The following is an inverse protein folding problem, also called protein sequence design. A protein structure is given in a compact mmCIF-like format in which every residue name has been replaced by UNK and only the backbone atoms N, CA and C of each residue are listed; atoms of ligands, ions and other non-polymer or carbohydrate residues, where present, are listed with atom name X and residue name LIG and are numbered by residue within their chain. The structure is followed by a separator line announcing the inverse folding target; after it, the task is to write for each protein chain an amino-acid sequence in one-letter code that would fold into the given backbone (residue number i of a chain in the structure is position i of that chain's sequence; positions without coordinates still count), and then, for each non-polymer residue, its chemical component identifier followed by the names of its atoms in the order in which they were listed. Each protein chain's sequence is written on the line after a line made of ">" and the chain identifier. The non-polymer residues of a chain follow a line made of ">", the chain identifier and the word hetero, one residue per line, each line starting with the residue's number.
data_IF_949768889984
#
_entry.id   IF_949768889984
#
_cell.length_a   1.000
_cell.length_b   1.000
_cell.length_c   1.000
_cell.angle_alpha   90.00
_cell.angle_beta   90.00
_cell.angle_gamma   90.00
#
_symmetry.space_group_name_H-M   'P 1'
#
loop_
_entity.id
_entity.type
_entity.pdbx_description
1 polymer ?
#
# COMPACT_ATOMS: atom_id res chain seq x y z
N UNK A 1 -43.30 -4.01 -20.40
CA UNK A 1 -42.90 -4.81 -21.47
C UNK A 1 -41.59 -4.67 -22.60
N UNK A 2 -40.42 -5.74 -22.12
CA UNK A 2 -39.51 -5.66 -22.41
C UNK A 2 -39.00 -6.90 -24.01
N UNK A 3 -38.45 -6.65 -24.75
CA UNK A 3 -37.98 -7.45 -25.83
C UNK A 3 -36.57 -7.35 -25.73
N UNK A 4 -35.80 -8.58 -25.94
CA UNK A 4 -34.63 -8.77 -26.01
C UNK A 4 -34.87 -9.78 -27.44
N UNK A 5 -33.89 -9.22 -28.57
CA UNK A 5 -33.47 -10.05 -29.71
C UNK A 5 -32.23 -10.69 -29.72
N UNK A 6 -31.65 -11.80 -29.79
CA UNK A 6 -30.52 -12.71 -29.96
C UNK A 6 -30.86 -13.13 -31.38
N UNK A 7 -29.27 -12.92 -31.87
CA UNK A 7 -29.00 -13.50 -33.28
C UNK A 7 -27.64 -14.14 -33.07
N UNK A 8 -27.15 -15.77 -33.18
CA UNK A 8 -26.36 -15.97 -33.12
C UNK A 8 -25.46 -15.88 -34.44
N UNK A 9 -24.48 -16.17 -34.20
CA UNK A 9 -23.05 -16.04 -35.43
C UNK A 9 -22.24 -17.44 -35.95
N UNK A 10 -21.86 -17.82 -36.87
CA UNK A 10 -21.30 -19.30 -36.63
C UNK A 10 -19.67 -19.00 -36.47
N UNK A 11 -19.47 -17.29 -36.06
CA UNK A 11 -17.62 -17.35 -36.44
C UNK A 11 -17.84 -16.79 -35.33
N UNK A 12 -16.05 -16.77 -34.36
CA UNK A 12 -15.82 -16.21 -33.01
C UNK A 12 -15.45 -14.83 -33.06
N UNK A 13 -15.90 -13.83 -34.00
CA UNK A 13 -15.67 -12.40 -34.27
C UNK A 13 -16.71 -11.61 -34.86
N UNK A 14 -18.13 -12.26 -34.62
CA UNK A 14 -19.24 -11.91 -35.58
C UNK A 14 -18.91 -11.81 -36.71
N UNK A 15 -18.32 -12.35 -37.63
CA UNK A 15 -18.12 -12.19 -38.69
C UNK A 15 -19.06 -13.45 -39.96
N UNK A 16 -19.35 -14.45 -39.23
CA UNK A 16 -20.13 -15.58 -39.51
C UNK A 16 -21.19 -15.35 -40.22
N UNK A 17 -21.57 -16.41 -40.75
CA UNK A 17 -23.28 -16.18 -40.89
C UNK A 17 -24.21 -16.06 -40.06
N UNK A 18 -25.67 -14.93 -40.28
CA UNK A 18 -26.16 -14.80 -39.38
C UNK A 18 -27.24 -16.54 -39.30
N UNK A 19 -27.47 -16.70 -37.86
CA UNK A 19 -28.31 -17.87 -37.64
C UNK A 19 -30.02 -17.01 -37.56
N UNK A 20 -30.33 -18.05 -36.55
CA UNK A 20 -32.18 -17.06 -36.26
C UNK A 20 -31.95 -16.46 -35.63
N UNK A 21 -32.86 -15.48 -35.12
CA UNK A 21 -32.94 -14.82 -34.51
C UNK A 21 -33.81 -14.89 -33.68
N UNK A 22 -33.54 -14.86 -32.28
CA UNK A 22 -34.66 -16.01 -31.00
C UNK A 22 -35.09 -14.00 -30.64
N UNK A 23 -36.77 -14.20 -30.12
CA UNK A 23 -37.45 -13.24 -29.90
C UNK A 23 -37.85 -13.38 -28.55
N UNK A 24 -37.29 -12.84 -26.93
CA UNK A 24 -37.58 -12.79 -25.87
C UNK A 24 -38.51 -12.07 -25.37
N UNK A 25 -40.01 -12.00 -24.91
CA UNK A 25 -40.58 -11.25 -24.50
C UNK A 25 -40.59 -11.24 -23.11
N UNK A 26 -40.51 -10.03 -22.40
CA UNK A 26 -40.51 -10.57 -20.74
C UNK A 26 -41.06 -9.13 -19.94
N UNK A 27 -41.76 -9.27 -19.13
CA UNK A 27 -42.18 -7.79 -18.29
C UNK A 27 -41.29 -7.79 -16.96
N UNK A 28 -40.97 -6.51 -16.79
CA UNK A 28 -40.50 -6.13 -15.27
C UNK A 28 -41.22 -5.63 -14.62
N UNK A 29 -41.82 -6.05 -13.28
CA UNK A 29 -42.56 -5.87 -12.16
C UNK A 29 -42.02 -5.44 -10.91
N UNK A 30 -41.96 -3.82 -11.13
CA UNK A 30 -41.16 -3.21 -10.14
C UNK A 30 -42.81 -3.35 -8.80
N UNK A 31 -42.17 -4.50 -7.92
CA UNK A 31 -43.08 -4.04 -6.49
C UNK A 31 -43.09 -3.16 -5.90
N UNK A 32 -43.78 -2.49 -6.29
CA UNK A 32 -43.81 -0.77 -4.74
C UNK A 32 -44.95 -1.43 -4.28
N UNK A 33 -44.64 -2.15 -3.28
CA UNK A 33 -45.44 -2.41 -1.83
C UNK A 33 -44.74 -2.58 -0.98
N UNK A 34 -44.24 -0.80 -0.08
CA UNK A 34 -43.71 -0.87 0.81
C UNK A 34 -44.65 0.07 1.40
N UNK A 35 -45.86 0.34 2.41
CA UNK A 35 -46.05 1.44 2.67
C UNK A 35 -44.85 1.91 3.63
N UNK A 36 -44.42 3.48 3.79
CA UNK A 36 -43.68 3.74 4.90
C UNK A 36 -44.01 2.99 6.18
N UNK A 37 -43.12 2.03 7.21
CA UNK A 37 -43.87 2.33 8.47
C UNK A 37 -43.42 2.93 9.23
N UNK A 38 -44.46 3.61 10.25
CA UNK A 38 -43.74 4.79 10.87
C UNK A 38 -42.98 4.63 11.72
N UNK A 39 -42.10 5.73 11.79
CA UNK A 39 -40.71 5.59 12.51
C UNK A 39 -41.82 5.23 14.41
N UNK A 40 -40.88 3.98 15.16
CA UNK A 40 -41.33 3.96 16.07
C UNK A 40 -41.38 5.43 16.95
N UNK A 41 -41.99 5.23 17.79
CA UNK A 41 -41.64 6.34 18.97
C UNK A 41 -40.76 5.62 20.15
N UNK A 42 -39.65 6.17 20.73
CA UNK A 42 -38.87 5.00 21.39
C UNK A 42 -39.50 5.13 22.71
N UNK A 43 -40.11 3.78 22.65
CA UNK A 43 -40.22 3.29 24.33
C UNK A 43 -39.43 3.37 25.09
N UNK A 44 -39.72 4.03 26.70
CA UNK A 44 -38.96 3.96 27.70
C UNK A 44 -38.16 3.23 27.82
N UNK A 45 -36.91 2.49 27.95
CA UNK A 45 -35.82 1.34 27.65
C UNK A 45 -36.31 1.13 29.34
N UNK A 46 -36.52 0.06 29.93
CA UNK A 46 -37.09 -0.60 31.62
C UNK A 46 -35.58 -0.65 32.08
N UNK A 47 -35.42 0.22 33.17
CA UNK A 47 -34.53 0.03 34.16
C UNK A 47 -34.63 -1.48 34.87
N UNK A 48 -32.80 -1.60 34.15
CA UNK A 48 -32.50 -3.11 34.20
C UNK A 48 -31.77 -3.11 35.90
N UNK A 49 -32.48 -3.63 36.65
CA UNK A 49 -31.98 -4.68 38.11
C UNK A 49 -30.69 -4.99 37.96
N UNK A 50 -30.19 -4.41 38.57
CA UNK A 50 -28.78 -4.37 39.31
C UNK A 50 -28.45 -6.16 38.85
N UNK A 51 -27.21 -6.70 38.34
CA UNK A 51 -26.56 -8.04 38.14
C UNK A 51 -25.70 -7.51 39.00
N UNK A 52 -25.26 -8.02 40.19
CA UNK A 52 -24.10 -8.45 41.42
C UNK A 52 -22.69 -8.38 40.63
N UNK A 53 -21.87 -7.61 40.74
CA UNK A 53 -20.61 -7.30 40.14
C UNK A 53 -19.74 -8.73 40.33
N UNK A 54 -19.27 -9.22 39.28
CA UNK A 54 -18.38 -9.91 39.10
C UNK A 54 -16.96 -9.53 39.65
N UNK A 55 -16.50 -10.49 40.54
CA UNK A 55 -15.23 -9.90 40.90
C UNK A 55 -14.21 -9.75 40.01
N UNK A 56 -13.14 -8.65 39.71
CA UNK A 56 -12.39 -8.25 38.91
C UNK A 56 -11.41 -8.87 38.71
N UNK A 57 -10.97 -9.63 37.73
CA UNK A 57 -9.38 -10.59 37.30
C UNK A 57 -9.26 -9.50 36.38
N UNK A 58 -7.46 -8.89 36.46
CA UNK A 58 -7.27 -7.60 36.01
C UNK A 58 -7.41 -8.21 34.49
N UNK A 59 -7.52 -8.02 33.37
CA UNK A 59 -7.41 -8.59 31.74
C UNK A 59 -6.70 -7.20 31.12
N UNK A 60 -6.12 -7.39 30.80
CA UNK A 60 -5.03 -6.13 30.47
C UNK A 60 -5.59 -6.27 28.76
N UNK A 61 -6.53 -5.73 28.46
CA UNK A 61 -7.10 -4.90 27.31
C UNK A 61 -6.40 -3.81 26.79
N UNK A 62 -4.98 -3.63 26.68
CA UNK A 62 -4.33 -2.46 25.90
C UNK A 62 -3.64 -2.67 24.88
N UNK A 63 -3.92 -1.92 23.42
CA UNK A 63 -3.44 -1.95 22.46
C UNK A 63 -2.36 -0.88 23.09
N UNK A 64 -1.00 -0.95 21.96
CA UNK A 64 0.34 -0.65 22.59
C UNK A 64 -0.29 1.23 22.35
N UNK A 65 0.56 1.93 23.15
CA UNK A 65 0.15 3.45 23.49
C UNK A 65 1.05 3.70 21.96
N UNK A 66 0.91 4.53 21.35
CA UNK A 66 2.29 5.37 20.24
C UNK A 66 3.14 6.23 20.92
N UNK A 67 2.97 6.11 22.49
CA UNK A 67 3.97 7.41 22.94
C UNK A 67 5.11 5.57 23.63
N UNK A 68 6.60 6.10 23.15
CA UNK A 68 7.80 5.53 23.95
C UNK A 68 7.47 4.78 25.68
N UNK A 69 7.86 4.12 25.83
CA UNK A 69 8.02 3.70 27.25
C UNK A 69 8.86 4.40 27.98
N UNK A 70 8.53 4.61 29.77
CA UNK A 70 9.78 5.17 30.21
C UNK A 70 10.99 3.87 30.49
N UNK A 71 10.46 2.99 30.24
CA UNK A 71 11.91 1.92 30.02
C UNK A 71 11.85 0.85 28.84
N UNK A 72 13.35 0.45 28.57
CA UNK A 72 13.53 -0.25 27.49
C UNK A 72 14.16 -1.31 27.85
N UNK A 73 14.06 -2.94 28.19
CA UNK A 73 15.07 -4.14 27.70
C UNK A 73 16.27 -4.15 26.91
N UNK A 74 17.24 -4.54 27.27
CA UNK A 74 18.16 -5.00 26.22
C UNK A 74 17.55 -6.02 24.52
N UNK A 75 18.01 -6.51 23.24
CA UNK A 75 17.44 -7.23 22.66
C UNK A 75 17.18 -8.59 22.76
N UNK A 76 16.38 -8.94 22.31
CA UNK A 76 15.76 -10.81 22.31
C UNK A 76 16.26 -11.31 21.64
N UNK A 77 16.57 -12.81 21.45
CA UNK A 77 16.62 -13.30 20.48
C UNK A 77 15.38 -14.71 20.57
N UNK A 78 14.55 -14.76 19.58
CA UNK A 78 13.71 -15.61 19.68
C UNK A 78 14.08 -17.00 18.94
N UNK A 79 14.05 -18.36 20.01
CA UNK A 79 14.59 -19.21 19.48
C UNK A 79 13.31 -20.15 18.85
N UNK A 80 12.40 -20.35 19.25
CA UNK A 80 11.11 -21.15 19.93
C UNK A 80 9.99 -20.41 19.38
N UNK A 81 8.87 -21.07 18.67
CA UNK A 81 7.63 -20.72 18.70
C UNK A 81 6.82 -19.87 19.85
N UNK A 82 6.07 -19.17 19.62
CA UNK A 82 5.19 -18.82 20.76
C UNK A 82 4.52 -17.21 20.65
N UNK A 83 3.95 -16.53 21.72
CA UNK A 83 3.73 -14.76 21.79
C UNK A 83 4.64 -14.45 23.11
N UNK A 84 5.33 -13.61 22.00
CA UNK A 84 6.45 -12.70 22.92
C UNK A 84 5.50 -11.25 23.04
N UNK A 85 5.65 -10.68 24.03
CA UNK A 85 5.29 -9.42 24.10
C UNK A 85 6.37 -8.77 24.71
N UNK A 86 6.38 -7.47 25.37
CA UNK A 86 7.92 -6.04 25.84
C UNK A 86 8.73 -4.88 25.15
N UNK A 87 9.04 -4.26 25.75
CA UNK A 87 9.69 -3.10 25.27
C UNK A 87 11.18 -3.43 24.91
N UNK A 88 11.57 -3.67 23.86
CA UNK A 88 13.30 -3.94 23.47
C UNK A 88 13.95 -2.43 22.73
N UNK A 89 15.12 -2.37 23.14
CA UNK A 89 15.85 -1.15 22.34
C UNK A 89 17.27 -1.69 22.02
N UNK A 90 17.64 -1.43 20.63
CA UNK A 90 18.89 -2.07 20.66
C UNK A 90 19.90 -0.13 20.52
N UNK A 91 20.99 -0.19 21.19
CA UNK A 91 21.64 1.22 21.06
C UNK A 91 22.91 1.02 19.68
N UNK A 92 22.76 -0.09 18.99
CA UNK A 92 23.64 -0.58 17.79
C UNK A 92 23.02 -0.09 16.15
N UNK A 93 23.35 0.43 15.66
CA UNK A 93 23.04 0.81 14.15
C UNK A 93 23.49 -0.70 13.25
N UNK A 94 24.19 -1.96 13.86
CA UNK A 94 24.03 -3.13 13.34
C UNK A 94 23.66 -3.90 14.39
N UNK A 95 22.97 -3.76 15.19
CA UNK A 95 22.03 -4.46 16.35
C UNK A 95 20.89 -4.53 15.88
N UNK A 96 19.91 -5.55 16.18
CA UNK A 96 18.38 -5.47 16.43
C UNK A 96 17.96 -5.37 17.54
N UNK A 97 16.54 -4.78 17.33
CA UNK A 97 15.84 -4.90 19.02
C UNK A 97 14.89 -6.35 19.47
N UNK A 98 14.22 -7.45 18.11
CA UNK A 98 14.26 -8.64 18.59
C UNK A 98 14.84 -9.53 17.45
N UNK A 99 15.61 -10.70 17.51
CA UNK A 99 15.96 -11.18 16.30
C UNK A 99 14.88 -12.80 16.39
N UNK A 100 14.36 -13.23 15.14
CA UNK A 100 13.29 -14.18 15.23
C UNK A 100 14.40 -15.29 14.37
N UNK A 101 14.84 -16.24 15.08
CA UNK A 101 15.96 -17.50 14.73
C UNK A 101 15.35 -18.82 14.68
N UNK A 102 13.74 -18.61 14.63
CA UNK A 102 13.26 -20.06 14.15
C UNK A 102 12.34 -19.74 13.07
N UNK A 103 11.86 -21.16 12.48
CA UNK A 103 10.50 -20.66 11.70
C UNK A 103 9.30 -21.55 12.17
N UNK A 104 9.30 -21.90 13.39
CA UNK A 104 8.25 -21.77 14.21
C UNK A 104 7.24 -20.92 14.39
N UNK A 105 5.84 -20.57 14.78
CA UNK A 105 5.48 -19.58 14.30
C UNK A 105 5.30 -18.81 15.62
N UNK A 106 5.64 -17.15 15.48
CA UNK A 106 6.02 -16.24 16.27
C UNK A 106 5.05 -15.25 16.03
N UNK A 107 4.38 -15.25 17.55
CA UNK A 107 3.71 -13.56 17.42
C UNK A 107 4.25 -12.96 18.14
N UNK A 108 4.59 -11.49 17.71
CA UNK A 108 5.03 -10.14 18.31
C UNK A 108 3.90 -9.61 19.11
N UNK A 109 3.60 -9.01 19.92
CA UNK A 109 2.29 -8.23 19.70
C UNK A 109 2.12 -7.25 21.19
N UNK A 110 1.73 -6.02 21.19
CA UNK A 110 1.57 -5.04 22.52
C UNK A 110 2.80 -5.23 23.13
N UNK A 111 3.79 -4.65 22.65
CA UNK A 111 5.77 -4.17 21.87
C UNK A 111 5.77 -3.00 21.56
N UNK A 112 6.87 -2.48 22.48
CA UNK A 112 7.29 -1.65 21.64
C UNK A 112 8.87 -1.52 21.44
N UNK A 113 9.52 -1.23 20.13
CA UNK A 113 11.07 -1.92 19.32
C UNK A 113 11.31 -0.40 19.65
N UNK A 114 12.56 -0.27 19.49
CA UNK A 114 13.27 0.88 19.64
C UNK A 114 14.86 0.63 19.13
N UNK A 115 15.59 1.86 17.96
CA UNK A 115 16.52 1.82 17.54
C UNK A 115 17.41 2.24 16.28
N UNK A 116 18.48 2.53 16.47
CA UNK A 116 19.11 2.78 15.07
C UNK A 116 19.49 1.66 14.09
N UNK A 117 18.87 0.14 14.48
CA UNK A 117 19.25 -0.46 13.67
C UNK A 117 18.16 -1.56 13.15
N UNK A 118 18.22 -2.59 12.51
CA UNK A 118 16.90 -3.37 12.39
C UNK A 118 15.77 -3.36 13.50
N UNK A 119 14.70 -3.44 13.81
CA UNK A 119 13.75 -3.57 14.89
C UNK A 119 13.50 -4.52 15.03
N UNK A 120 13.06 -5.79 13.73
CA UNK A 120 12.79 -7.06 13.91
C UNK A 120 14.09 -7.53 12.64
N UNK A 121 14.56 -8.31 12.99
CA UNK A 121 15.65 -9.06 12.52
C UNK A 121 15.11 -10.84 12.04
N UNK A 122 14.43 -11.08 10.73
CA UNK A 122 13.86 -12.21 10.57
C UNK A 122 15.17 -13.30 9.71
N UNK A 123 16.04 -12.54 8.95
CA UNK A 123 16.33 -13.17 8.35
C UNK A 123 17.07 -14.75 8.27
N UNK A 124 17.16 -15.34 7.59
CA UNK A 124 17.73 -16.74 7.25
C UNK A 124 16.90 -17.86 7.98
N UNK A 125 15.87 -17.66 8.42
CA UNK A 125 15.10 -18.84 9.44
C UNK A 125 13.79 -19.75 8.56
N UNK A 126 13.60 -18.91 7.79
CA UNK A 126 12.44 -19.22 7.11
C UNK A 126 11.23 -18.96 7.96
N UNK A 127 10.77 -17.81 8.45
CA UNK A 127 10.31 -17.21 9.27
C UNK A 127 8.37 -17.16 9.16
N UNK A 128 8.02 -17.91 9.98
CA UNK A 128 6.58 -17.47 10.57
C UNK A 128 6.09 -16.36 11.72
N UNK A 129 5.59 -15.53 11.17
CA UNK A 129 5.53 -14.37 11.87
C UNK A 129 4.16 -13.64 11.66
N UNK A 130 3.66 -13.55 12.66
CA UNK A 130 2.75 -12.52 13.53
C UNK A 130 2.99 -11.51 13.86
N UNK A 131 3.31 -10.13 13.54
CA UNK A 131 3.24 -8.61 14.28
C UNK A 131 1.91 -7.94 14.38
N UNK A 132 1.87 -7.75 15.87
CA UNK A 132 0.61 -6.76 15.87
C UNK A 132 0.50 -5.92 16.94
N UNK A 133 -0.49 -4.70 17.38
CA UNK A 133 -0.42 -3.86 18.25
C UNK A 133 0.71 -3.37 19.00
N UNK A 134 1.69 -3.07 18.39
CA UNK A 134 3.38 -2.93 17.92
C UNK A 134 3.39 -1.68 18.33
N UNK A 135 4.43 -0.88 18.15
CA UNK A 135 5.17 0.21 18.19
C UNK A 135 6.51 0.51 17.81
N UNK A 136 6.88 0.88 17.13
CA UNK A 136 8.44 1.08 16.08
C UNK A 136 8.83 2.48 15.91
N UNK A 137 9.95 2.60 16.64
CA UNK A 137 10.95 4.39 16.57
C UNK A 137 12.16 3.93 16.19
N UNK A 138 12.60 4.41 15.05
CA UNK A 138 13.67 4.24 14.59
C UNK A 138 14.74 5.48 14.97
N UNK A 139 15.73 5.45 15.71
CA UNK A 139 16.68 6.54 15.75
C UNK A 139 17.74 6.36 15.27
N UNK A 140 18.21 7.75 15.37
CA UNK A 140 19.27 8.66 14.74
C UNK A 140 20.81 7.13 14.44
N UNK A 141 20.81 6.77 13.67
CA UNK A 141 22.73 5.91 13.71
C UNK A 141 23.44 6.86 14.59
N UNK A 142 24.21 6.07 15.96
CA UNK A 142 25.02 6.66 16.15
C UNK A 142 26.92 6.53 15.27
N UNK A 143 26.12 6.23 13.91
CA UNK A 143 27.78 5.57 13.27
C UNK A 143 27.27 6.97 11.95
N UNK A 144 28.10 7.78 11.33
CA UNK A 144 28.23 8.20 10.08
C UNK A 144 28.06 7.80 9.30
N UNK A 145 27.44 8.58 7.98
CA UNK A 145 27.08 8.02 6.67
C UNK A 145 26.05 6.50 6.54
N UNK A 146 25.54 6.29 7.85
CA UNK A 146 24.72 5.00 7.66
C UNK A 146 23.38 5.33 8.15
N UNK A 147 22.50 5.03 7.18
CA UNK A 147 20.88 5.29 7.07
C UNK A 147 19.92 4.01 8.53
N UNK A 148 19.10 4.88 8.91
CA UNK A 148 18.31 3.64 9.90
C UNK A 148 18.34 2.57 9.60
N UNK A 149 18.06 1.94 10.04
CA UNK A 149 17.58 0.32 10.22
C UNK A 149 16.24 -0.11 9.41
N UNK A 150 15.73 -1.14 9.30
CA UNK A 150 14.62 -1.72 8.87
C UNK A 150 13.56 -1.52 10.14
N UNK A 151 12.23 -1.10 9.75
CA UNK A 151 11.38 -1.86 10.96
C UNK A 151 11.32 -3.41 11.16
N UNK A 152 11.01 -3.88 9.93
CA UNK A 152 10.67 -5.35 9.79
C UNK A 152 11.77 -6.15 8.96
N UNK A 153 12.78 -6.62 9.04
CA UNK A 153 13.35 -7.12 8.00
C UNK A 153 13.17 -9.05 7.85
N UNK A 154 12.64 -9.49 6.69
CA UNK A 154 12.12 -10.80 6.63
C UNK A 154 12.55 -11.26 5.20
N UNK A 155 13.75 -11.37 5.00
CA UNK A 155 14.41 -12.49 3.96
C UNK A 155 14.67 -13.83 3.95
N UNK A 156 13.83 -15.01 3.74
CA UNK A 156 13.27 -15.61 3.26
C UNK A 156 12.31 -16.28 4.36
N UNK A 157 11.13 -16.59 3.75
CA UNK A 157 10.11 -16.38 5.27
C UNK A 157 8.45 -17.56 4.95
N UNK A 158 8.17 -17.83 5.35
CA UNK A 158 6.81 -18.61 5.40
C UNK A 158 5.65 -17.89 5.34
N UNK A 159 5.53 -16.93 6.59
CA UNK A 159 4.31 -16.29 6.76
C UNK A 159 4.61 -14.73 7.45
N UNK A 160 4.38 -13.53 6.98
CA UNK A 160 3.74 -12.41 7.52
C UNK A 160 2.89 -11.90 7.85
N UNK A 161 2.06 -11.57 9.05
CA UNK A 161 1.31 -11.10 9.44
C UNK A 161 1.19 -9.51 10.20
N UNK A 162 1.31 -8.43 9.59
CA UNK A 162 1.79 -7.19 9.73
C UNK A 162 0.81 -6.34 9.84
N UNK A 163 0.44 -6.41 11.13
CA UNK A 163 -1.11 -5.57 11.56
C UNK A 163 -1.10 -4.92 12.55
N UNK A 164 -2.25 -3.44 12.02
CA UNK A 164 -2.22 -2.84 14.09
C UNK A 164 -1.07 -1.82 14.30
N UNK A 165 -0.09 -1.70 13.54
CA UNK A 165 1.21 -1.67 14.36
C UNK A 165 1.75 0.05 14.19
N UNK A 166 1.90 0.94 15.21
CA UNK A 166 2.58 2.24 14.54
C UNK A 166 4.11 2.17 13.90
N UNK A 167 4.91 2.57 13.05
CA UNK A 167 5.77 3.08 12.24
C UNK A 167 6.42 4.18 12.53
N UNK A 168 7.42 5.08 13.29
CA UNK A 168 7.70 6.61 13.41
C UNK A 168 9.45 6.22 13.01
N UNK A 169 9.36 7.13 11.99
CA UNK A 169 11.09 7.47 12.00
C UNK A 169 11.67 5.83 11.58
N UNK A 170 11.38 4.87 11.30
CA UNK A 170 12.60 3.74 10.87
C UNK A 170 12.59 4.27 9.43
N UNK A 171 13.75 2.97 9.36
CA UNK A 171 14.35 3.21 7.77
C UNK A 171 13.21 2.68 6.67
N UNK A 172 13.56 1.36 6.25
CA UNK A 172 12.86 0.59 5.38
C UNK A 172 11.44 0.30 6.11
N UNK A 173 10.59 0.40 6.02
CA UNK A 173 9.40 -0.08 6.89
C UNK A 173 8.85 -1.83 7.12
N UNK A 174 9.04 -2.34 5.83
CA UNK A 174 8.91 -3.49 5.72
C UNK A 174 9.26 -4.21 4.33
N UNK A 175 10.34 -5.18 4.82
CA UNK A 175 11.15 -5.73 3.57
C UNK A 175 10.55 -7.17 3.52
N UNK A 176 9.92 -7.82 2.86
CA UNK A 176 9.64 -9.07 2.55
C UNK A 176 10.01 -9.89 0.88
N UNK A 177 11.00 -10.64 1.32
CA UNK A 177 11.55 -11.13 0.11
C UNK A 177 11.69 -12.82 0.23
N UNK A 178 11.71 -13.53 -0.78
CA UNK A 178 11.54 -14.65 -1.12
C UNK A 178 10.25 -15.40 -0.49
N UNK A 179 9.70 -15.77 -0.63
CA UNK A 179 8.72 -15.93 0.29
C UNK A 179 8.67 -17.65 0.09
N UNK A 180 8.63 -18.66 0.66
CA UNK A 180 8.46 -20.01 0.82
C UNK A 180 7.21 -20.95 1.15
N UNK A 181 6.22 -19.90 1.83
CA UNK A 181 4.88 -20.71 2.37
C UNK A 181 3.81 -21.26 1.75
N UNK A 182 3.40 -22.07 2.24
CA UNK A 182 2.18 -22.83 2.24
C UNK A 182 0.91 -22.27 0.93
N UNK A 183 0.69 -21.32 1.32
CA UNK A 183 0.07 -20.07 0.50
C UNK A 183 -1.73 -20.13 1.22
N UNK A 184 -2.24 -21.57 1.87
CA UNK A 184 -3.21 -21.97 2.49
C UNK A 184 -3.52 -21.34 3.84
N UNK A 185 -2.45 -21.62 5.17
CA UNK A 185 -2.65 -20.41 6.05
C UNK A 185 -1.24 -20.25 6.05
N UNK A 186 -0.19 -20.12 5.51
CA UNK A 186 0.92 -19.28 5.06
C UNK A 186 0.64 -18.42 4.39
N UNK A 187 0.28 -16.87 4.30
CA UNK A 187 0.61 -16.08 3.51
C UNK A 187 1.16 -14.59 3.35
N UNK A 188 0.83 -13.26 3.06
CA UNK A 188 1.36 -11.70 3.13
C UNK A 188 0.47 -11.14 3.51
N UNK A 189 -0.11 -10.52 4.60
CA UNK A 189 -0.73 -9.27 4.78
C UNK A 189 -0.05 -8.11 5.77
N UNK A 190 -0.47 -7.09 5.17
CA UNK A 190 0.59 -5.60 6.03
C UNK A 190 -1.16 -4.80 5.57
N UNK A 191 -1.48 -4.84 6.76
CA UNK A 191 -3.37 -3.90 6.84
C UNK A 191 -3.06 -3.55 8.64
N UNK A 192 -3.92 -2.36 8.32
CA UNK A 192 -4.16 -1.16 9.19
C UNK A 192 -3.01 -0.96 10.12
N UNK A 193 -1.77 -0.79 9.63
CA UNK A 193 -0.73 0.16 9.64
C UNK A 193 -0.74 1.42 9.60
N UNK A 194 -0.28 2.20 10.47
CA UNK A 194 -0.03 3.22 10.69
C UNK A 194 1.55 3.65 10.84
N UNK A 195 2.00 4.62 9.56
CA UNK A 195 3.53 4.97 9.28
C UNK A 195 3.66 6.12 9.12
N UNK A 196 4.73 6.58 9.83
CA UNK A 196 5.06 8.25 10.00
C UNK A 196 6.37 8.55 9.80
N UNK A 197 6.64 8.99 8.62
CA UNK A 197 8.03 9.55 8.28
C UNK A 197 9.20 8.19 7.90
N UNK A 198 9.59 8.33 7.11
CA UNK A 198 10.14 6.78 6.47
C UNK A 198 11.74 7.75 6.15
N UNK A 199 12.63 7.46 6.75
CA UNK A 199 13.83 7.87 7.12
C UNK A 199 14.98 7.47 6.89
N UNK A 200 15.29 7.36 5.66
CA UNK A 200 16.64 6.68 5.31
C UNK A 200 17.87 8.02 5.28
N UNK A 201 17.93 8.94 6.28
CA UNK A 201 18.55 9.99 6.09
C UNK A 201 19.89 9.44 6.72
N UNK A 202 21.16 9.77 6.41
CA UNK A 202 22.52 9.67 7.05
C UNK A 202 22.56 10.72 8.15
N UNK A 203 22.91 10.63 9.57
CA UNK A 203 23.45 11.67 10.72
C UNK A 203 23.98 13.08 10.18
N UNK A 204 24.79 12.88 9.43
CA UNK A 204 25.57 13.77 9.40
C UNK A 204 26.26 14.13 8.13
N UNK A 205 25.74 13.84 6.68
CA UNK A 205 25.51 14.47 5.95
C UNK A 205 23.92 14.35 4.93
N UNK A 206 23.65 15.53 3.64
CA UNK A 206 22.73 15.37 3.04
C UNK A 206 22.45 14.03 2.43
N UNK A 207 23.30 12.81 2.53
CA UNK A 207 23.16 11.74 1.84
C UNK A 207 22.51 11.22 2.25
N UNK A 208 21.64 10.06 1.53
CA UNK A 208 20.51 8.94 2.10
C UNK A 208 20.72 7.77 1.30
N UNK A 209 19.59 6.59 1.82
CA UNK A 209 19.71 5.56 0.61
C UNK A 209 18.38 5.24 0.68
N UNK A 210 18.23 4.21 -0.53
CA UNK A 210 16.39 4.42 -0.88
C UNK A 210 15.91 3.37 0.65
N UNK A 211 14.04 4.22 0.33
CA UNK A 211 13.51 3.04 1.44
C UNK A 211 12.35 3.19 1.36
N UNK A 212 11.32 1.84 1.47
CA UNK A 212 9.94 1.98 1.24
C UNK A 212 8.88 1.98 2.60
N UNK A 213 7.62 2.04 2.46
CA UNK A 213 7.09 1.42 3.13
C UNK A 213 6.79 -0.37 3.76
N UNK A 214 6.59 -0.43 1.79
CA UNK A 214 6.41 -2.28 1.90
C UNK A 214 7.66 -2.36 0.89
N UNK A 215 8.55 -3.25 0.78
CA UNK A 215 9.73 -4.14 -0.35
C UNK A 215 8.81 -5.05 -0.47
N UNK A 216 8.52 -5.13 -1.94
CA UNK A 216 7.78 -7.11 -2.04
C UNK A 216 8.87 -7.61 -3.11
N UNK A 217 9.79 -8.53 -2.67
CA UNK A 217 10.95 -9.06 -3.54
C UNK A 217 10.96 -10.50 -4.03
N UNK A 218 11.38 -10.56 -4.69
CA UNK A 218 11.60 -12.34 -5.43
C UNK A 218 10.54 -13.82 -5.52
N UNK A 219 9.35 -13.04 -4.94
CA UNK A 219 8.27 -14.24 -4.80
C UNK A 219 7.97 -15.06 -5.94
N UNK A 220 8.06 -14.38 -7.41
CA UNK A 220 7.95 -15.12 -8.58
C UNK A 220 9.16 -15.81 -9.06
N UNK A 221 10.10 -15.93 -8.50
CA UNK A 221 11.87 -17.12 -9.10
C UNK A 221 11.19 -18.11 -8.10
N UNK A 222 10.26 -18.83 -7.29
CA UNK A 222 10.26 -19.71 -6.00
C UNK A 222 8.50 -19.77 -5.99
N UNK A 223 7.93 -19.27 -5.51
CA UNK A 223 6.56 -19.53 -4.86
C UNK A 223 5.48 -18.24 -5.09
N UNK A 224 4.81 -17.74 -6.17
CA UNK A 224 3.71 -16.35 -5.96
C UNK A 224 2.62 -16.97 -5.02
N UNK A 225 2.51 -15.28 -4.31
CA UNK A 225 1.47 -15.96 -3.09
C UNK A 225 0.03 -14.54 -3.60
N UNK A 226 -0.70 -15.58 -2.65
CA UNK A 226 -2.35 -14.79 -2.80
C UNK A 226 -1.75 -13.69 -1.51
N UNK A 227 -1.14 -12.59 -1.67
CA UNK A 227 -1.24 -11.27 -0.40
C UNK A 227 -1.58 -10.37 -0.69
N UNK A 228 -1.88 -9.37 0.57
CA UNK A 228 -2.89 -8.28 0.80
C UNK A 228 -1.89 -6.93 1.20
N UNK A 229 -2.13 -6.02 1.17
CA UNK A 229 -1.49 -4.86 1.74
C UNK A 229 -2.58 -3.76 1.32
N UNK A 230 -3.35 -3.38 2.68
CA UNK A 230 -4.41 -2.93 2.39
C UNK A 230 -4.64 -1.89 3.59
N UNK A 231 -5.56 -1.13 3.56
CA UNK A 231 -5.79 -0.34 4.70
C UNK A 231 -4.83 0.46 5.70
N UNK A 232 -3.72 0.70 5.05
CA UNK A 232 -2.43 1.41 5.82
C UNK A 232 -2.49 2.81 5.44
N UNK A 233 -2.06 3.55 6.85
CA UNK A 233 -2.05 5.00 6.30
C UNK A 233 -0.48 5.65 6.90
N UNK A 234 0.18 5.97 5.29
CA UNK A 234 1.46 6.27 5.35
C UNK A 234 1.28 7.54 5.26
N UNK A 235 2.25 8.39 6.45
CA UNK A 235 2.12 10.50 6.02
C UNK A 235 3.95 10.15 6.39
N UNK A 236 4.02 10.87 5.23
CA UNK A 236 5.93 11.41 5.61
C UNK A 236 5.36 12.84 5.27
N UNK A 237 6.40 14.01 5.88
CA UNK A 237 6.63 15.19 6.16
C UNK A 237 7.41 15.45 5.39
N UNK A 238 7.53 16.68 4.44
CA UNK A 238 8.46 17.06 3.30
C UNK A 238 10.05 17.40 4.64
N UNK A 239 10.77 17.27 4.01
CA UNK A 239 12.50 17.13 4.98
C UNK A 239 12.34 15.75 5.91
N UNK A 240 11.37 15.50 6.79
CA UNK A 240 11.67 14.54 7.72
C UNK A 240 11.71 13.44 7.71
N UNK A 241 11.25 12.81 6.31
CA UNK A 241 11.32 12.01 5.16
C UNK A 241 12.32 11.61 4.58
N UNK A 242 13.08 10.37 3.91
CA UNK A 242 13.62 10.41 2.88
C UNK A 242 13.18 8.85 2.34
N UNK A 243 12.07 8.63 1.26
CA UNK A 243 11.76 7.23 0.73
C UNK A 243 11.97 7.41 -0.67
N UNK A 244 11.93 6.04 -1.31
CA UNK A 244 11.77 6.01 -2.40
C UNK A 244 10.41 5.76 -2.87
N UNK A 245 9.93 4.34 -3.07
CA UNK A 245 8.82 3.89 -3.63
C UNK A 245 8.36 4.05 -2.31
N UNK A 246 6.92 4.10 -2.15
CA UNK A 246 5.77 3.55 -0.65
C UNK A 246 5.61 2.41 -0.94
N UNK A 247 5.03 1.68 -1.70
CA UNK A 247 4.91 0.57 -2.24
C UNK A 247 5.71 -0.14 -3.17
N UNK A 248 6.78 -1.30 -3.44
CA UNK A 248 7.45 -1.64 -4.67
C UNK A 248 7.54 -3.23 -4.33
N UNK A 249 6.96 -3.23 -5.83
CA UNK A 249 7.39 -4.67 -6.03
C UNK A 249 8.47 -5.05 -7.02
N UNK A 250 9.64 -6.13 -6.60
CA UNK A 250 10.54 -6.10 -7.40
C UNK A 250 10.58 -8.19 -7.38
N UNK A 251 10.71 -8.54 -8.53
CA UNK A 251 10.46 -9.97 -9.67
C UNK A 251 9.09 -10.48 -8.02
N UNK A 252 7.91 -9.94 -8.06
CA UNK A 252 6.96 -10.59 -7.40
C UNK A 252 5.56 -10.09 -7.57
N UNK A 253 4.36 -11.13 -7.12
CA UNK A 253 3.18 -11.31 -7.88
C UNK A 253 2.24 -12.31 -7.27
N UNK A 254 1.38 -12.61 -7.67
CA UNK A 254 0.07 -13.45 -7.32
C UNK A 254 0.33 -14.75 -8.28
N UNK A 255 -1.12 -15.08 -8.66
CA UNK A 255 -1.32 -16.17 -9.36
C UNK A 255 -2.37 -15.65 -10.25
N UNK A 256 -2.86 -16.58 -11.42
CA UNK A 256 -3.97 -16.08 -12.18
C UNK A 256 -5.39 -16.85 -11.91
N UNK A 257 -5.24 -17.22 -10.65
CA UNK A 257 -6.07 -17.77 -9.47
C UNK A 257 -6.70 -17.45 -8.22
N UNK A 258 -5.29 -16.11 -8.18
CA UNK A 258 -5.78 -15.37 -7.16
C UNK A 258 -4.22 -14.28 -6.97
N UNK A 259 -4.75 -13.25 -7.34
CA UNK A 259 -4.15 -11.95 -7.60
C UNK A 259 -3.40 -11.39 -6.32
N UNK A 260 -2.68 -10.69 -5.87
CA UNK A 260 -2.05 -10.63 -5.27
C UNK A 260 -2.72 -8.82 -4.86
N UNK A 261 -3.18 -8.06 -3.78
CA UNK A 261 -3.91 -7.15 -4.13
C UNK A 261 -3.58 -6.10 -3.03
N UNK A 262 -3.50 -4.74 -3.32
CA UNK A 262 -2.91 -3.65 -2.60
C UNK A 262 -3.96 -2.70 -2.89
N UNK A 263 -4.96 -1.84 -1.60
CA UNK A 263 -6.23 -1.43 -1.62
C UNK A 263 -6.78 -0.81 -0.46
N UNK A 264 -6.98 0.15 -0.75
CA UNK A 264 -7.43 1.22 0.45
C UNK A 264 -6.53 1.54 1.17
N UNK A 265 -5.46 1.64 0.81
CA UNK A 265 -4.46 2.77 1.57
C UNK A 265 -4.19 4.05 1.56
N UNK A 266 -3.89 4.86 2.44
CA UNK A 266 -3.46 5.98 2.31
C UNK A 266 -2.15 6.16 2.23
N UNK A 267 -1.88 7.07 0.92
CA UNK A 267 -0.06 7.40 1.02
C UNK A 267 -0.01 8.63 0.49
N UNK A 268 0.90 9.03 1.67
CA UNK A 268 1.30 10.51 1.40
C UNK A 268 2.58 10.93 1.71
N UNK A 269 3.52 11.37 0.46
CA UNK A 269 4.59 12.00 0.63
C UNK A 269 5.77 11.33 0.22
N UNK A 270 6.08 11.26 -0.97
CA UNK A 270 7.80 10.15 -1.60
C UNK A 270 8.54 11.05 -1.23
N UNK A 271 9.04 11.14 -1.11
CA UNK A 271 10.08 12.92 -0.75
C UNK A 271 12.04 12.05 -1.16
N UNK A 272 12.63 12.42 -2.00
CA UNK A 272 13.96 12.29 -1.82
C UNK A 272 14.77 12.96 -1.02
N UNK A 273 16.43 12.92 -0.97
CA UNK A 273 17.40 13.13 0.41
C UNK A 273 17.20 14.53 0.15
N UNK A 274 17.53 14.88 -1.40
CA UNK A 274 17.14 16.12 -1.85
C UNK A 274 16.07 16.37 -2.61
N UNK A 275 15.23 16.96 -2.29
CA UNK A 275 13.68 17.30 -2.66
C UNK A 275 13.64 17.92 -4.18
N UNK A 276 14.78 18.58 -4.30
CA UNK A 276 15.12 19.23 -5.42
C UNK A 276 15.61 19.08 -6.53
N UNK A 277 16.17 17.20 -6.16
CA UNK A 277 16.84 16.95 -7.33
C UNK A 277 16.03 16.57 -8.56
N UNK A 278 16.33 16.60 -9.48
CA UNK A 278 14.98 16.04 -10.78
C UNK A 278 15.40 14.84 -11.48
N UNK A 279 16.36 13.97 -11.04
CA UNK A 279 16.50 12.77 -11.28
C UNK A 279 15.86 11.77 -10.16
N UNK A 280 16.14 12.12 -9.09
CA UNK A 280 15.61 11.20 -7.77
C UNK A 280 14.71 10.35 -8.08
N UNK A 281 14.09 8.72 -7.34
CA UNK A 281 13.02 8.12 -7.53
C UNK A 281 12.36 8.14 -6.20
N UNK A 282 10.93 8.72 -6.55
CA UNK A 282 10.17 8.61 -5.03
C UNK A 282 8.51 8.59 -5.74
N UNK A 283 8.12 7.29 -5.60
CA UNK A 283 7.00 6.71 -6.27
C UNK A 283 5.83 6.57 -5.01
N UNK A 284 4.45 6.44 -5.38
CA UNK A 284 3.35 5.52 -4.64
C UNK A 284 3.38 4.44 -4.95
N UNK A 285 2.90 3.61 -5.73
CA UNK A 285 2.78 2.24 -6.01
C UNK A 285 4.16 1.94 -7.47
N UNK A 286 4.81 1.11 -7.01
CA UNK A 286 5.45 0.91 -8.71
C UNK A 286 5.89 -0.91 -8.49
N UNK A 287 5.96 -1.25 -9.72
CA UNK A 287 5.72 -2.55 -10.07
C UNK A 287 7.12 -2.87 -11.17
N UNK A 288 7.85 -2.98 -10.47
CA UNK A 288 9.49 -3.40 -11.37
C UNK A 288 9.77 -4.57 -11.72
N UNK A 289 10.46 -4.32 -12.59
CA UNK A 289 11.10 -5.74 -13.31
C UNK A 289 11.18 -5.87 -14.83
N UNK A 290 11.92 -6.24 -15.19
CA UNK A 290 12.95 -6.47 -16.38
C UNK A 290 12.26 -6.96 -17.21
N UNK A 291 11.24 -7.87 -17.08
CA UNK A 291 10.59 -8.30 -18.07
C UNK A 291 9.00 -8.94 -18.21
N UNK A 292 8.47 -10.02 -18.90
CA UNK A 292 6.92 -9.66 -18.73
C UNK A 292 6.56 -11.13 -17.39
N UNK A 293 7.88 -11.70 -17.19
CA UNK A 293 7.57 -12.94 -16.26
C UNK A 293 7.91 -12.61 -14.53
N UNK A 294 8.70 -11.53 -14.57
CA UNK A 294 9.34 -11.28 -13.17
C UNK A 294 7.77 -10.60 -12.02
N UNK A 295 7.21 -9.93 -12.86
CA UNK A 295 5.93 -9.47 -11.72
C UNK A 295 4.70 -9.63 -12.70
N UNK A 296 3.84 -9.74 -11.84
CA UNK A 296 2.34 -10.74 -12.10
C UNK A 296 1.59 -10.83 -11.21
N UNK A 297 0.29 -10.59 -11.89
CA UNK A 297 -0.84 -11.31 -11.39
C UNK A 297 -1.42 -9.88 -10.31
N UNK A 298 -0.95 -8.70 -10.18
CA UNK A 298 -0.76 -7.69 -9.28
C UNK A 298 -2.43 -6.27 -9.81
N UNK A 299 -3.17 -6.50 -8.61
CA UNK A 299 -4.10 -5.56 -8.37
C UNK A 299 -4.24 -4.56 -7.63
N UNK A 300 -4.38 -3.39 -8.08
CA UNK A 300 -4.13 -2.63 -7.13
C UNK A 300 -5.62 -0.85 -7.17
N UNK A 301 -6.47 -1.45 -6.32
CA UNK A 301 -7.42 -0.76 -6.04
C UNK A 301 -7.70 0.11 -5.24
N UNK A 302 -8.61 1.35 -4.94
CA UNK A 302 -9.18 1.98 -4.35
C UNK A 302 -8.33 2.90 -3.44
N UNK A 303 -6.90 2.85 -3.62
CA UNK A 303 -5.93 3.63 -3.31
C UNK A 303 -6.47 4.72 -2.78
N UNK A 304 -5.75 5.72 -1.74
CA UNK A 304 -5.53 7.84 -2.03
C UNK A 304 -4.26 7.78 -1.96
N UNK A 305 -3.60 7.95 -2.82
CA UNK A 305 -2.19 8.51 -3.09
C UNK A 305 -2.04 9.81 -3.28
N UNK A 306 -1.47 10.75 -2.33
CA UNK A 306 -1.09 12.05 -2.26
C UNK A 306 0.00 12.49 -1.98
N UNK A 307 0.74 13.86 -2.70
CA UNK A 307 1.70 14.34 -2.64
C UNK A 307 3.27 13.46 -3.10
N UNK A 308 2.78 12.85 -3.93
CA UNK A 308 4.17 11.94 -4.53
C UNK A 308 4.85 12.84 -5.11
N UNK A 309 6.17 13.14 -5.16
CA UNK A 309 7.20 13.89 -5.77
C UNK A 309 7.31 13.06 -7.64
N UNK A 310 7.43 12.14 -7.75
CA UNK A 310 8.01 11.59 -8.97
C UNK A 310 6.78 10.70 -10.04
N UNK A 311 6.46 9.50 -9.27
CA UNK A 311 5.72 8.53 -10.08
C UNK A 311 4.66 8.13 -9.17
N UNK A 312 3.09 8.65 -9.15
CA UNK A 312 1.89 8.05 -8.74
C UNK A 312 2.31 6.38 -8.40
N UNK A 313 1.21 6.21 -9.51
CA UNK A 313 1.57 4.63 -9.86
C UNK A 313 1.96 3.88 -10.99
N UNK A 314 2.32 2.61 -11.36
CA UNK A 314 2.74 2.21 -12.44
C UNK A 314 3.22 0.90 -12.33
N UNK A 315 3.83 0.47 -13.68
CA UNK A 315 4.79 -0.62 -14.38
C UNK A 315 5.75 -0.09 -14.85
N UNK A 316 6.85 -0.88 -14.55
CA UNK A 316 8.14 -0.63 -15.51
C UNK A 316 8.47 -2.06 -16.38
N UNK A 317 7.39 -3.35 -15.75
CA UNK A 317 7.47 -4.35 -16.24
C UNK A 317 6.39 -5.47 -16.33
N UNK A 318 6.24 -6.60 -16.41
CA UNK A 318 5.33 -7.64 -16.02
C UNK A 318 4.34 -7.75 -16.91
N UNK A 319 3.09 -8.75 -16.07
CA UNK A 319 2.05 -9.39 -16.69
C UNK A 319 0.90 -8.92 -16.14
N UNK A 320 -0.45 -8.92 -16.50
CA UNK A 320 -1.88 -8.92 -15.70
C UNK A 320 -1.67 -8.54 -14.19
N UNK A 321 -1.57 -6.62 -14.72
CA UNK A 321 -1.44 -5.92 -13.40
C UNK A 321 -2.59 -4.76 -13.96
N UNK A 322 -3.59 -4.75 -12.45
CA UNK A 322 -4.81 -3.78 -12.60
C UNK A 322 -4.41 -2.97 -11.54
N UNK A 323 -4.52 -1.30 -12.27
CA UNK A 323 -4.73 -0.55 -11.78
C UNK A 323 -6.16 0.44 -11.74
N UNK A 324 -6.88 0.45 -10.79
CA UNK A 324 -8.51 0.87 -11.02
C UNK A 324 -8.52 1.49 -9.45
N UNK A 325 -9.80 2.61 -10.00
CA UNK A 325 -10.61 2.88 -8.69
C UNK A 325 -9.76 3.53 -7.76
N UNK A 326 -8.37 3.78 -8.34
CA UNK A 326 -7.70 4.63 -7.25
C UNK A 326 -7.66 6.28 -7.52
N UNK A 327 -7.32 7.02 -6.36
CA UNK A 327 -7.49 8.19 -6.49
C UNK A 327 -5.94 8.99 -6.24
N UNK A 328 -5.40 9.42 -7.19
CA UNK A 328 -3.73 9.94 -7.39
C UNK A 328 -3.86 11.60 -7.44
N UNK A 329 -3.67 12.16 -6.40
CA UNK A 329 -4.18 13.39 -5.83
C UNK A 329 -2.01 14.47 -5.32
N UNK A 330 -1.79 15.01 -6.48
CA UNK A 330 -0.50 15.82 -6.20
C UNK A 330 -0.55 17.30 -6.85
N UNK A 331 -0.49 18.30 -6.16
CA UNK A 331 0.24 19.53 -6.79
C UNK A 331 1.37 19.62 -7.33
N UNK A 332 2.02 19.23 -7.16
CA UNK A 332 3.36 18.79 -7.73
C UNK A 332 4.44 20.13 -7.64
N UNK A 333 4.11 20.21 -6.18
CA UNK A 333 5.04 21.27 -5.51
C UNK A 333 5.06 21.65 -4.11
N UNK A 334 5.82 22.19 -3.49
CA UNK A 334 6.39 22.04 -1.91
C UNK A 334 5.26 23.21 -1.27
N UNK A 335 5.36 23.55 0.15
CA UNK A 335 4.44 24.18 0.71
C UNK A 335 4.88 26.15 0.62
N UNK A 336 5.45 26.14 0.24
CA UNK A 336 6.22 27.42 -0.68
C UNK A 336 5.74 27.27 -1.96
N UNK A 337 5.14 26.83 -2.57
CA UNK A 337 4.29 27.25 -3.73
C UNK A 337 5.40 26.76 -5.13
N UNK A 338 6.78 26.17 -4.88
CA UNK A 338 7.94 25.79 -5.60
C UNK A 338 7.71 24.11 -6.03
N UNK A 339 7.79 24.27 -7.78
CA UNK A 339 7.41 22.80 -8.25
C UNK A 339 8.63 21.93 -7.77
N UNK A 340 7.98 20.69 -7.77
CA UNK A 340 9.30 19.49 -7.87
C UNK A 340 9.75 19.41 -9.13
N UNK A 341 11.02 19.22 -9.07
CA UNK A 341 11.44 19.02 -10.51
C UNK A 341 11.41 17.58 -10.71
N UNK A 342 11.80 16.72 -9.89
CA UNK A 342 11.42 15.28 -10.15
C UNK A 342 10.29 14.81 -10.28
N UNK A 343 9.17 15.49 -11.23
CA UNK A 343 7.70 14.66 -11.68
C UNK A 343 7.75 14.14 -12.95
N UNK A 344 7.05 12.75 -12.66
CA UNK A 344 6.71 12.50 -13.98
C UNK A 344 5.51 12.63 -14.39
N UNK A 345 4.55 11.18 -13.56
CA UNK A 345 3.09 11.10 -13.91
C UNK A 345 2.21 10.91 -12.68
N UNK A 346 1.05 11.10 -12.63
CA UNK A 346 -0.21 10.41 -11.86
C UNK A 346 0.29 8.66 -12.26
N UNK A 347 -0.27 8.55 -13.20
CA UNK A 347 -0.13 6.97 -13.91
C UNK A 347 0.64 6.82 -15.08
N UNK A 348 1.61 5.27 -15.20
CA UNK A 348 2.50 5.50 -15.89
C UNK A 348 2.53 3.94 -16.31
N UNK A 349 2.98 3.30 -17.73
CA UNK A 349 3.07 2.01 -17.77
C UNK A 349 4.80 1.97 -19.38
N UNK A 350 5.15 1.52 -19.11
CA UNK A 350 6.49 1.79 -20.05
C UNK A 350 8.07 0.16 -19.62
N UNK A 351 8.44 0.23 -20.80
CA UNK A 351 9.80 -0.64 -20.48
C UNK A 351 10.76 0.15 -20.15
N UNK A 352 10.88 0.64 -18.62
CA UNK A 352 12.13 1.23 -18.38
C UNK A 352 13.38 0.91 -18.54
N UNK A 353 13.85 -0.51 -18.43
CA UNK A 353 15.05 -1.19 -18.48
C UNK A 353 15.53 -1.47 -19.75
N UNK A 354 14.65 -1.66 -20.41
CA UNK A 354 14.76 -1.95 -22.26
C UNK A 354 15.64 -3.81 -22.35
N UNK A 355 15.46 -4.04 -21.45
CA UNK A 355 16.01 -5.63 -21.68
C UNK A 355 15.28 -6.69 -22.12
N UNK A 356 14.16 -6.65 -22.16
CA UNK A 356 12.65 -7.41 -22.91
C UNK A 356 12.46 -6.74 -24.26
N UNK A 357 12.21 -7.37 -25.41
CA UNK A 357 11.29 -6.27 -26.75
C UNK A 357 9.83 -6.64 -26.05
N UNK A 358 9.43 -7.55 -25.20
CA UNK A 358 8.15 -7.49 -24.86
C UNK A 358 8.54 -7.19 -23.27
N UNK A 359 8.61 -6.57 -22.54
CA UNK A 359 8.63 -6.50 -21.14
C UNK A 359 7.39 -6.24 -20.42
N UNK A 360 6.07 -5.93 -20.69
CA UNK A 360 4.89 -5.53 -20.67
C UNK A 360 3.70 -6.78 -21.11
N UNK A 361 2.41 -7.18 -21.16
CA UNK A 361 1.10 -8.10 -21.39
C UNK A 361 0.15 -7.63 -20.14
N UNK A 362 -0.74 -7.31 -20.58
CA UNK A 362 -2.01 -7.03 -20.28
C UNK A 362 -2.10 -5.76 -18.87
N UNK A 363 -1.50 -4.86 -18.80
CA UNK A 363 -0.89 -3.89 -18.05
C UNK A 363 -2.65 -2.80 -18.27
N UNK A 364 -3.25 -2.67 -17.40
CA UNK A 364 -4.45 -2.17 -17.25
C UNK A 364 -4.44 -1.22 -16.03
N UNK A 365 -4.68 0.07 -16.39
CA UNK A 365 -5.12 1.13 -15.97
C UNK A 365 -6.72 1.85 -15.99
N UNK A 366 -7.06 1.58 -15.39
CA UNK A 366 -9.13 2.16 -15.56
C UNK A 366 -9.70 2.72 -14.48
N UNK A 367 -10.54 3.70 -14.80
CA UNK A 367 -11.48 4.14 -13.28
C UNK A 367 -10.69 4.62 -12.49
N UNK A 368 -9.33 5.46 -13.17
CA UNK A 368 -8.93 6.03 -11.92
C UNK A 368 -9.15 7.94 -12.07
N UNK A 369 -9.00 8.30 -11.01
CA UNK A 369 -9.21 9.93 -10.51
C UNK A 369 -7.83 10.45 -10.42
N UNK A 370 -7.34 11.46 -11.31
CA UNK A 370 -6.14 11.78 -11.48
C UNK A 370 -6.12 13.47 -11.37
N UNK A 371 -5.24 13.55 -10.50
CA UNK A 371 -4.68 15.26 -10.27
C UNK A 371 -3.26 15.57 -9.86
N UNK A 372 -2.79 15.24 -11.18
CA UNK A 372 -1.01 15.44 -11.08
C UNK A 372 -0.77 16.99 -11.73
N UNK A 373 -0.35 17.41 -10.54
CA UNK A 373 0.36 19.03 -11.22
C UNK A 373 1.91 18.80 -11.76
N UNK A 374 2.26 19.29 -13.10
CA UNK A 374 3.76 19.29 -13.22
C UNK A 374 3.84 20.33 -14.31
N UNK A 375 5.20 21.18 -13.72
CA UNK A 375 4.73 22.21 -14.72
C UNK A 375 5.92 21.66 -16.55
N UNK A 376 5.10 22.61 -17.30
CA UNK A 376 5.59 22.90 -18.63
C UNK A 376 4.97 21.33 -19.12
N UNK A 377 4.35 20.96 -18.18
CA UNK A 377 3.36 19.49 -19.33
C UNK A 377 2.33 20.23 -19.34
N UNK A 378 1.56 19.00 -20.11
CA UNK A 378 -0.48 19.62 -20.41
C UNK A 378 -0.09 18.17 -20.00
N UNK A 379 -2.15 17.99 -19.56
CA UNK A 379 -2.97 16.95 -19.40
C UNK A 379 -3.30 15.72 -21.04
N UNK A 380 -3.02 15.05 -21.03
CA UNK A 380 -2.99 14.14 -21.80
C UNK A 380 -4.92 13.73 -22.13
N UNK A 381 -5.71 14.20 -20.95
CA UNK A 381 -7.45 14.00 -20.73
C UNK A 381 -7.76 15.03 -21.44
N UNK A 382 -7.96 16.42 -20.66
CA UNK A 382 -8.27 17.83 -20.84
C UNK A 382 -7.35 18.88 -21.32
N UNK A 383 -6.45 18.55 -21.53
CA UNK A 383 -4.93 19.60 -22.07
C UNK A 383 -4.83 20.45 -21.47
N UNK A 384 -4.86 20.90 -20.51
CA UNK A 384 -4.78 21.48 -19.28
C UNK A 384 -3.28 22.03 -19.22
N UNK A 385 -2.82 22.42 -19.13
CA UNK A 385 -1.18 23.49 -18.73
C UNK A 385 -1.04 22.67 -17.30
N UNK A 386 0.44 22.63 -17.17
CA UNK A 386 0.99 22.31 -16.07
C UNK A 386 0.37 21.14 -15.29
N UNK A 387 0.33 20.08 -15.85
CA UNK A 387 -0.55 18.80 -15.67
C UNK A 387 0.23 17.44 -16.80
N UNK A 388 0.52 16.41 -15.52
CA UNK A 388 0.68 15.35 -16.07
C UNK A 388 -0.46 13.81 -15.45
N UNK A 389 -1.13 13.82 -15.78
CA UNK A 389 -2.05 12.88 -15.03
C UNK A 389 -1.64 11.25 -15.55
N UNK A 390 -1.03 10.89 -16.98
CA UNK A 390 -0.56 10.02 -17.31
C UNK A 390 0.22 10.06 -17.98
N UNK A 391 0.82 9.35 -18.38
CA UNK A 391 1.77 8.71 -19.64
C UNK A 391 1.81 7.45 -20.14
N UNK A 392 1.21 7.46 -21.26
CA UNK A 392 0.76 6.08 -22.19
C UNK A 392 1.39 6.24 -23.19
N UNK A 393 2.62 6.61 -23.09
CA UNK A 393 3.45 6.96 -25.02
C UNK A 393 4.52 5.48 -24.92
N UNK A 394 4.36 4.25 -23.83
CA UNK A 394 4.73 3.51 -24.42
C UNK A 394 3.41 2.52 -25.03
N UNK A 395 3.60 1.96 -25.83
CA UNK A 395 2.83 1.15 -26.86
C UNK A 395 2.50 -0.40 -26.29
N UNK A 396 2.53 -0.30 -24.44
CA UNK A 396 2.80 -1.20 -23.80
C UNK A 396 1.89 -1.52 -22.56
N UNK A 397 0.39 -0.78 -23.02
CA UNK A 397 -1.25 -1.01 -22.00
C UNK A 397 -1.42 -2.07 -23.02
N UNK A 398 -2.11 -3.14 -22.14
CA UNK A 398 -3.44 -3.24 -22.49
C UNK A 398 -4.34 -2.62 -22.22
N UNK A 399 -4.75 -1.78 -21.22
CA UNK A 399 -5.58 -0.40 -20.93
C UNK A 399 -5.23 0.46 -20.58
N UNK A 400 -5.55 1.68 -20.82
CA UNK A 400 -5.78 3.39 -20.43
C UNK A 400 -7.26 3.42 -20.29
N UNK A 401 -8.34 3.10 -19.71
CA UNK A 401 -9.21 3.70 -19.80
C UNK A 401 -10.19 4.25 -18.86
N UNK A 402 -11.57 4.70 -18.73
CA UNK A 402 -12.14 5.76 -18.46
C UNK A 402 -11.48 6.11 -17.18
N UNK A 403 -10.40 6.90 -17.17
CA UNK A 403 -9.61 7.49 -16.13
C UNK A 403 -9.88 8.92 -16.03
N UNK A 404 -10.46 9.38 -15.18
CA UNK A 404 -10.95 10.65 -15.16
C UNK A 404 -10.10 11.97 -14.53
N UNK A 405 -10.19 12.86 -14.93
CA UNK A 405 -9.67 14.42 -14.32
C UNK A 405 -10.51 14.73 -13.12
N UNK A 406 -9.60 14.96 -12.07
CA UNK A 406 -9.66 15.67 -11.01
C UNK A 406 -9.75 17.49 -11.58
N UNK A 407 -10.99 17.95 -11.38
CA UNK A 407 -10.94 19.47 -11.44
C UNK A 407 -10.49 19.73 -12.72
N UNK A 408 -10.61 19.36 -13.92
CA UNK A 408 -10.49 20.09 -15.16
C UNK A 408 -10.97 21.62 -15.68
N UNK A 409 -9.74 22.24 -16.09
CA UNK A 409 -9.36 23.60 -15.63
C UNK A 409 -9.27 24.60 -14.81
N UNK A 410 -8.49 23.73 -13.69
CA UNK A 410 -8.08 24.34 -12.40
C UNK A 410 -6.90 23.83 -11.79
N UNK A 411 -6.46 24.69 -11.22
CA UNK A 411 -4.88 24.48 -10.45
C UNK A 411 -5.13 22.91 -9.47
N UNK A 412 -4.51 21.94 -9.26
CA UNK A 412 -4.54 21.13 -8.06
C UNK A 412 -3.80 22.06 -6.40
N UNK A 413 -4.50 21.88 -5.53
CA UNK A 413 -3.66 22.26 -4.47
C UNK A 413 -3.33 21.77 -3.32
N UNK A 414 -2.89 22.03 -2.26
CA UNK A 414 -2.45 21.06 -0.88
C UNK A 414 -3.32 20.98 -0.32
N UNK A 415 -5.02 22.07 -0.46
CA UNK A 415 -5.88 21.47 0.19
C UNK A 415 -6.78 20.21 -0.47
N UNK A 416 -6.34 20.38 -1.64
CA UNK A 416 -6.92 19.00 -2.49
C UNK A 416 -6.20 17.82 -2.23
N UNK A 417 -4.85 18.01 -1.96
CA UNK A 417 -4.43 16.69 -1.50
C UNK A 417 -4.55 15.81 0.26
N UNK A 418 -4.62 17.29 0.68
CA UNK A 418 -5.10 16.55 2.24
C UNK A 418 -6.55 16.06 2.32
N UNK A 419 -7.51 16.73 1.13
CA UNK A 419 -8.65 16.03 1.26
C UNK A 419 -9.05 14.45 0.86
N UNK A 420 -7.86 14.19 0.39
CA UNK A 420 -7.67 12.52 -0.13
C UNK A 420 -7.55 12.05 1.26
N UNK A 421 -7.06 12.53 2.62
CA UNK A 421 -6.78 12.16 3.83
C UNK A 421 -8.51 12.03 4.39
N UNK A 422 -8.83 12.98 3.99
CA UNK A 422 -10.35 13.15 4.87
C UNK A 422 -11.44 11.73 4.08
N UNK A 423 -11.45 11.96 3.04
CA UNK A 423 -11.72 10.63 2.22
C UNK A 423 -11.50 9.23 2.25
N UNK A 424 -10.28 9.06 3.05
CA UNK A 424 -9.71 7.84 2.99
C UNK A 424 -10.00 7.55 5.08
N UNK A 425 -10.08 8.68 5.80
CA UNK A 425 -10.95 8.54 7.08
C UNK A 425 -12.36 8.33 7.28
N UNK A 426 -13.13 9.05 5.90
CA UNK A 426 -14.55 8.29 5.57
C UNK A 426 -14.49 7.05 5.56
N UNK A 427 -13.99 6.73 4.66
CA UNK A 427 -13.64 5.16 3.60
C UNK A 427 -13.02 4.09 5.36
N UNK A 428 -12.24 4.49 5.91
CA UNK A 428 -12.36 3.74 7.09
C UNK A 428 -13.33 3.71 8.01
N UNK A 429 -13.92 4.78 8.35
CA UNK A 429 -15.47 4.75 9.32
C UNK A 429 -16.20 3.68 9.14
N UNK A 430 -16.67 3.95 7.35
CA UNK A 430 -17.40 3.52 6.72
C UNK A 430 -17.29 1.91 7.29
N UNK A 431 -16.05 1.14 6.60
CA UNK A 431 -15.71 0.19 6.81
C UNK A 431 -15.82 -0.07 8.65
N UNK A 432 -16.02 0.21 9.40
CA UNK A 432 -16.17 -0.17 11.23
C UNK A 432 -14.50 -0.38 11.63
N UNK A 433 -13.46 0.04 10.56
CA UNK A 433 -11.62 -0.26 10.92
C UNK A 433 -11.33 0.74 11.79
N UNK A 434 -9.99 0.00 12.23
CA UNK A 434 -9.79 0.77 12.91
C UNK A 434 -7.53 1.35 12.62
N UNK A 435 -7.09 1.87 13.18
CA UNK A 435 -5.67 1.97 11.88
C UNK A 435 -4.87 2.51 13.11
N UNK A 436 -3.40 1.50 13.14
CA UNK A 436 -2.56 1.42 14.26
C UNK A 436 -3.33 0.79 15.43
N UNK A 437 -2.38 0.85 16.79
CA UNK A 437 -2.81 0.32 17.83
C UNK A 437 -3.95 1.00 18.49
#
# INVERSE_FOLDING_TARGET
>A
SHTLKVTAYSGSDLSGTAGPTYTVHFNVTVLSSGTPTPTPVPTATPIATATPAPTSTPVSGGGASTAEPSSYSTPIVISRGGTYSGNWRSTSVDGYAVKVATSEPVIIENSHLAGPGTLIDAVGASSNITVRNSSFHGYTPNVDNRSRGRAIDMTTFKNAVIENNFFENTGEVIELNSYVGNQTTETVKVRYNRVKNINMKYRNSNGAVYGNFVSVGAFMQGNPVNGEIGWNEVINEPGKSVSEDLINFSFAGGKSSSWFTIHDNYLKGSYHGDVFDPAGSAGGIQIDGEDNTRCAYIEAYGNSIAQIMNGGMGAAAGRHIYMHDNRVISSGKDASGRWFPASYAAAWGFAAYKTDPNPMTDIRIENNVFGWGAQGYQSQISGDADRQDYDATGNMFGSMKNNTEYKPGSTITEADQDNEYQLFRQKVQAAGLHIGP
#
